data_IF_275568657320
#
_entry.id   IF_275568657320
#
_cell.length_a   1.000
_cell.length_b   1.000
_cell.length_c   1.000
_cell.angle_alpha   90.00
_cell.angle_beta   90.00
_cell.angle_gamma   90.00
#
_symmetry.space_group_name_H-M   'P 1'
#
loop_
_entity.id
_entity.type
_entity.pdbx_description
1 polymer ?
#
# COMPACT_ATOMS: atom_id res chain seq x y z
N UNK A 1 -17.50 3.49 -24.71
CA UNK A 1 -18.30 2.17 -23.98
C UNK A 1 -16.89 1.85 -23.19
N UNK A 2 -16.38 1.21 -23.82
CA UNK A 2 -14.73 0.18 -23.73
C UNK A 2 -13.92 0.98 -23.11
N UNK A 3 -13.32 1.92 -23.82
CA UNK A 3 -12.51 2.74 -23.70
C UNK A 3 -12.48 3.61 -22.50
N UNK A 4 -13.74 4.56 -22.35
CA UNK A 4 -14.57 4.84 -21.07
C UNK A 4 -13.73 3.80 -19.93
N UNK A 5 -14.72 3.04 -19.42
CA UNK A 5 -14.20 2.01 -18.72
C UNK A 5 -12.86 2.20 -17.94
N UNK A 6 -12.15 1.87 -19.69
CA UNK A 6 -10.38 1.83 -19.04
C UNK A 6 -9.38 3.13 -18.65
N UNK A 7 -10.63 3.74 -19.39
CA UNK A 7 -9.65 5.39 -18.99
C UNK A 7 -10.12 5.52 -17.13
N UNK A 8 -11.32 4.71 -16.60
CA UNK A 8 -11.41 5.09 -14.88
C UNK A 8 -10.72 4.63 -14.08
N UNK A 9 -10.00 3.34 -14.24
CA UNK A 9 -8.89 2.65 -13.65
C UNK A 9 -7.73 3.09 -14.00
N UNK A 10 -7.38 4.68 -15.01
CA UNK A 10 -6.17 5.41 -14.81
C UNK A 10 -6.39 6.73 -13.98
N UNK A 11 -7.90 7.14 -14.37
CA UNK A 11 -7.76 8.43 -13.64
C UNK A 11 -7.38 8.73 -11.99
N UNK A 12 -6.95 9.24 -11.44
CA UNK A 12 -6.32 9.43 -9.93
C UNK A 12 -7.19 10.58 -9.70
N UNK A 13 -8.21 10.31 -8.72
CA UNK A 13 -9.29 10.70 -8.22
C UNK A 13 -8.96 12.16 -7.16
N UNK A 14 -9.36 12.97 -7.23
CA UNK A 14 -9.18 14.02 -5.77
C UNK A 14 -9.99 13.16 -4.51
N UNK A 15 -9.60 13.40 -3.77
CA UNK A 15 -10.23 12.78 -2.55
C UNK A 15 -10.60 14.05 -1.37
N UNK A 16 -11.61 14.34 -0.85
CA UNK A 16 -12.29 15.51 0.19
C UNK A 16 -12.03 14.94 1.79
N UNK A 17 -11.02 14.32 1.77
CA UNK A 17 -10.38 13.78 3.23
C UNK A 17 -9.75 14.78 4.31
N UNK A 18 -9.52 15.13 5.08
CA UNK A 18 -8.86 16.46 5.74
C UNK A 18 -7.33 16.10 5.92
N UNK A 19 -6.44 16.96 5.75
CA UNK A 19 -5.35 16.80 5.42
C UNK A 19 -4.46 16.16 7.16
N UNK A 20 -5.49 16.47 7.60
CA UNK A 20 -4.96 15.63 9.01
C UNK A 20 -6.15 14.92 9.94
N UNK A 21 -5.77 13.63 11.02
CA UNK A 21 -6.60 13.32 11.60
C UNK A 21 -5.76 13.30 12.84
N UNK A 22 -6.90 13.64 13.82
CA UNK A 22 -6.27 13.22 15.10
C UNK A 22 -6.95 12.14 16.04
N UNK A 23 -6.85 11.01 16.45
CA UNK A 23 -7.19 9.95 17.34
C UNK A 23 -6.74 10.20 18.69
N UNK A 24 -7.48 10.19 19.87
CA UNK A 24 -7.29 10.39 21.37
C UNK A 24 -7.99 9.59 22.06
N UNK A 25 -7.27 8.69 23.08
CA UNK A 25 -7.05 7.49 23.95
C UNK A 25 -6.99 7.79 25.23
N UNK A 26 -7.75 8.39 26.18
CA UNK A 26 -7.81 8.82 27.36
C UNK A 26 -6.38 10.24 27.16
N UNK A 27 -5.00 9.75 28.14
CA UNK A 27 -4.16 10.92 28.12
C UNK A 27 -3.41 11.07 26.42
N UNK A 28 -3.49 9.66 25.86
CA UNK A 28 -2.78 9.77 24.61
C UNK A 28 -3.41 10.11 23.64
N UNK A 29 -2.60 10.70 22.43
CA UNK A 29 -3.21 11.54 20.95
C UNK A 29 -2.19 10.84 19.95
N UNK A 30 -2.98 10.50 19.14
CA UNK A 30 -2.20 10.43 17.86
C UNK A 30 -2.80 10.91 16.54
N UNK A 31 -2.07 11.52 15.66
CA UNK A 31 -1.86 12.49 14.80
C UNK A 31 -1.19 12.15 13.43
N UNK A 32 -2.15 11.91 12.24
CA UNK A 32 -1.29 11.63 11.09
C UNK A 32 -1.93 12.63 10.08
N UNK A 33 -1.16 12.06 9.23
CA UNK A 33 -0.99 13.14 8.36
C UNK A 33 -1.16 12.41 6.69
N UNK A 34 -2.12 12.95 6.26
CA UNK A 34 -2.62 12.18 4.55
C UNK A 34 -1.30 12.25 3.50
N UNK A 35 -1.33 11.24 3.03
CA UNK A 35 -0.61 11.22 2.00
C UNK A 35 -0.98 11.51 0.99
N UNK A 36 0.02 12.38 0.32
CA UNK A 36 -0.06 12.72 -0.88
C UNK A 36 1.51 12.33 -1.67
N UNK A 37 1.36 12.14 -3.35
CA UNK A 37 2.83 12.00 -3.82
C UNK A 37 3.00 13.13 -5.19
N UNK A 38 3.49 13.59 -5.91
CA UNK A 38 4.03 14.53 -6.50
C UNK A 38 4.40 13.13 -7.86
N UNK A 39 3.17 13.61 -8.50
CA UNK A 39 3.19 12.72 -9.91
C UNK A 39 3.04 13.51 -11.29
N UNK A 40 3.69 12.76 -12.72
CA UNK A 40 2.93 13.69 -13.83
C UNK A 40 2.27 13.20 -13.74
N UNK A 41 1.08 14.60 -14.46
CA UNK A 41 -0.07 14.40 -15.39
C UNK A 41 0.24 14.13 -16.40
N UNK A 42 -0.86 12.64 -16.77
CA UNK A 42 -0.93 12.09 -17.83
C UNK A 42 -0.85 12.92 -19.10
N UNK A 43 -1.83 14.14 -19.16
CA UNK A 43 -1.84 15.57 -20.28
C UNK A 43 -1.04 16.35 -20.67
N UNK A 44 -0.67 17.20 -19.67
CA UNK A 44 0.51 17.84 -19.22
C UNK A 44 1.75 17.99 -19.20
N UNK A 45 2.37 16.52 -18.21
CA UNK A 45 3.76 16.60 -17.79
C UNK A 45 3.83 17.13 -16.85
N UNK A 46 2.81 17.82 -16.07
CA UNK A 46 3.12 18.87 -14.86
C UNK A 46 2.64 17.79 -13.63
N UNK A 47 4.04 18.13 -12.72
CA UNK A 47 3.88 17.33 -11.55
C UNK A 47 2.67 18.09 -10.88
N UNK A 48 1.26 17.70 -10.43
CA UNK A 48 0.70 17.30 -9.55
C UNK A 48 0.62 16.56 -8.25
N UNK A 49 -0.29 17.13 -7.43
CA UNK A 49 0.11 16.37 -5.88
C UNK A 49 -1.57 15.70 -5.55
N UNK A 50 -1.19 14.59 -5.53
CA UNK A 50 -2.06 13.24 -5.77
C UNK A 50 -2.21 12.32 -4.38
N UNK A 51 -3.60 11.98 -3.74
CA UNK A 51 -3.62 11.12 -3.17
C UNK A 51 -4.12 9.74 -3.93
N UNK A 52 -4.36 8.43 -3.22
CA UNK A 52 -4.87 7.48 -4.12
C UNK A 52 -5.41 7.66 -5.12
N UNK A 53 -5.13 6.88 -6.60
CA UNK A 53 -6.27 6.59 -7.38
C UNK A 53 -7.30 6.61 -7.31
N UNK A 54 -7.98 5.60 -6.38
CA UNK A 54 -9.22 5.59 -6.12
C UNK A 54 -9.14 4.39 -4.46
N UNK A 55 -10.33 4.41 -4.52
CA UNK A 55 -10.53 3.16 -3.25
C UNK A 55 -10.59 2.05 -4.04
N UNK A 56 -11.44 1.03 -3.55
CA UNK A 56 -11.87 -0.28 -3.99
C UNK A 56 -12.09 -0.37 -5.75
N UNK A 57 -13.05 0.26 -5.94
CA UNK A 57 -13.56 0.58 -7.23
C UNK A 57 -13.63 2.13 -7.87
N UNK A 58 -13.43 2.54 -8.97
CA UNK A 58 -13.05 3.78 -9.64
C UNK A 58 -14.66 4.37 -9.16
N UNK A 59 -14.51 5.88 -8.95
CA UNK A 59 -15.39 6.42 -8.74
C UNK A 59 -15.72 6.48 -6.53
N UNK A 60 -15.03 5.33 -6.52
CA UNK A 60 -14.73 5.29 -4.75
C UNK A 60 -13.64 5.96 -4.11
N UNK A 61 -13.78 7.07 -3.36
CA UNK A 61 -12.59 8.09 -2.18
C UNK A 61 -12.01 7.21 -1.86
N UNK A 62 -10.56 7.66 -1.23
CA UNK A 62 -9.61 6.61 -0.58
C UNK A 62 -8.83 7.75 -0.11
N UNK A 63 -7.89 7.47 1.38
CA UNK A 63 -6.89 8.34 1.52
C UNK A 63 -5.95 7.42 2.44
N UNK A 64 -4.89 7.60 2.39
CA UNK A 64 -3.58 6.68 3.07
C UNK A 64 -3.06 8.08 4.33
N UNK A 65 -3.11 7.60 5.70
CA UNK A 65 -2.94 7.90 6.69
C UNK A 65 -1.41 7.58 7.37
N UNK A 66 -0.54 8.29 7.06
CA UNK A 66 0.61 8.16 8.15
C UNK A 66 0.75 9.15 9.52
N UNK A 67 1.35 8.00 10.67
CA UNK A 67 1.41 8.12 11.90
C UNK A 67 2.53 9.21 11.72
N UNK A 68 2.40 10.60 12.58
CA UNK A 68 3.21 11.50 12.46
C UNK A 68 3.98 12.29 14.02
N UNK A 69 2.87 11.92 15.22
CA UNK A 69 3.20 12.38 16.08
C UNK A 69 2.37 11.30 16.88
N UNK A 70 2.70 11.13 18.75
CA UNK A 70 2.62 10.01 19.72
C UNK A 70 2.87 8.67 19.18
N UNK A 71 2.23 7.98 20.28
CA UNK A 71 2.09 6.24 20.07
C UNK A 71 1.16 5.83 21.12
N UNK A 72 0.53 4.87 20.28
CA UNK A 72 -0.34 3.89 21.20
C UNK A 72 0.49 2.54 21.92
N UNK A 73 -0.23 3.39 23.54
CA UNK A 73 0.64 2.20 24.20
C UNK A 73 -0.26 1.39 25.38
N UNK A 74 -0.91 0.01 24.67
CA UNK A 74 -1.93 -0.52 25.36
C UNK A 74 -0.92 -1.62 26.74
N UNK A 75 -1.58 -1.51 27.46
CA UNK A 75 -0.60 -2.63 28.32
C UNK A 75 0.94 -2.85 28.25
N UNK A 76 1.83 -3.89 27.59
CA UNK A 76 2.97 -3.96 27.41
C UNK A 76 3.33 -4.05 26.17
N UNK A 77 2.32 -3.70 24.99
CA UNK A 77 2.28 -3.42 24.14
C UNK A 77 2.63 -2.23 23.13
N UNK A 78 3.73 -2.32 22.52
CA UNK A 78 4.23 -1.23 21.90
C UNK A 78 4.18 -1.33 20.66
N UNK A 79 3.84 -0.10 20.02
CA UNK A 79 2.95 0.00 18.66
C UNK A 79 3.70 0.51 17.47
N UNK A 80 3.78 0.84 15.85
CA UNK A 80 4.68 1.57 15.36
C UNK A 80 4.86 2.94 15.68
N UNK A 81 6.21 3.47 15.97
CA UNK A 81 6.27 4.53 16.06
C UNK A 81 6.19 5.47 14.86
N UNK A 82 6.10 7.18 15.00
CA UNK A 82 6.15 8.10 13.85
C UNK A 82 7.69 7.52 13.14
N UNK A 83 8.12 7.59 12.04
CA UNK A 83 8.95 7.65 10.92
C UNK A 83 9.59 6.42 11.23
N UNK A 84 8.21 5.30 11.63
CA UNK A 84 8.90 3.85 11.21
C UNK A 84 7.20 3.08 10.43
N UNK A 85 6.99 4.01 9.45
CA UNK A 85 5.85 3.66 8.89
C UNK A 85 6.73 2.97 7.52
N UNK A 86 5.80 2.09 7.35
CA UNK A 86 5.51 0.25 6.35
C UNK A 86 5.05 1.32 5.07
N UNK A 87 3.88 0.57 4.44
CA UNK A 87 3.19 1.02 3.77
C UNK A 87 2.31 2.64 4.04
N UNK A 88 2.04 2.99 5.03
CA UNK A 88 1.75 4.34 5.08
C UNK A 88 2.84 5.11 5.19
N UNK A 89 4.41 4.71 4.74
CA UNK A 89 5.49 6.29 4.43
C UNK A 89 6.19 5.90 3.23
N UNK A 90 5.23 5.06 2.09
CA UNK A 90 5.57 5.31 1.48
C UNK A 90 5.83 6.17 0.07
N UNK A 91 7.42 6.85 -0.30
CA UNK A 91 7.61 7.84 -1.17
C UNK A 91 7.85 7.66 -2.69
N UNK A 92 7.89 8.86 -3.50
CA UNK A 92 7.52 9.03 -4.68
C UNK A 92 9.25 8.12 -4.85
N UNK A 93 10.04 8.30 -4.62
CA UNK A 93 11.46 6.77 -4.64
C UNK A 93 11.01 5.82 -5.08
N UNK A 94 9.94 4.84 -3.81
CA UNK A 94 9.67 3.39 -4.07
C UNK A 94 8.73 3.57 -4.93
N UNK A 95 8.31 4.20 -5.57
CA UNK A 95 7.34 3.71 -6.67
C UNK A 95 8.63 3.61 -7.79
N UNK A 96 9.33 2.91 -7.68
CA UNK A 96 10.37 2.38 -8.62
C UNK A 96 9.80 2.27 -10.22
N UNK A 97 8.89 1.46 -10.50
CA UNK A 97 8.39 1.25 -11.99
C UNK A 97 7.35 2.45 -12.31
N UNK A 98 7.16 2.91 -13.21
CA UNK A 98 5.77 3.66 -14.08
C UNK A 98 4.89 2.47 -14.38
N UNK A 99 4.38 2.37 -13.41
CA UNK A 99 2.92 1.97 -13.39
C UNK A 99 1.52 3.08 -12.98
N UNK A 100 0.62 2.52 -13.37
CA UNK A 100 -0.12 3.25 -12.81
C UNK A 100 -0.41 3.48 -11.23
N UNK A 101 -0.46 4.97 -10.96
CA UNK A 101 -0.22 5.75 -9.63
C UNK A 101 -1.12 4.54 -8.54
N UNK A 102 -0.83 4.42 -7.31
CA UNK A 102 -1.35 3.03 -6.75
C UNK A 102 -3.08 3.57 -6.30
N UNK A 103 -3.42 2.61 -6.45
CA UNK A 103 -5.04 2.43 -5.43
C UNK A 103 -4.94 1.81 -4.27
N UNK A 104 -6.11 2.12 -3.94
CA UNK A 104 -5.94 1.14 -2.58
C UNK A 104 -5.76 0.14 -2.39
N UNK A 105 -6.20 -0.51 -3.36
CA UNK A 105 -6.03 -2.14 -2.93
C UNK A 105 -4.12 -2.60 -3.12
N UNK A 106 -3.65 -2.09 -4.28
CA UNK A 106 -2.67 -2.01 -4.46
C UNK A 106 -1.40 -1.97 -3.12
N UNK A 107 -1.99 -0.69 -2.05
CA UNK A 107 -1.20 -0.47 -0.92
C UNK A 107 -1.94 -1.41 -0.04
N UNK A 108 -3.00 -2.13 0.13
CA UNK A 108 -3.62 -3.31 1.10
C UNK A 108 -2.58 -4.91 0.80
N UNK A 109 -2.59 -4.78 -0.44
CA UNK A 109 -2.22 -5.82 -0.81
C UNK A 109 -0.28 -6.40 0.12
N UNK A 110 0.50 -5.17 -0.06
CA UNK A 110 1.61 -4.73 0.28
C UNK A 110 1.60 -5.06 1.55
N UNK A 111 0.65 -4.51 2.10
CA UNK A 111 0.21 -4.61 4.03
C UNK A 111 0.24 -6.03 4.48
N UNK A 112 -1.10 -6.28 3.75
CA UNK A 112 -1.35 -7.64 3.92
C UNK A 112 0.28 -8.69 3.57
N UNK A 113 0.92 -8.85 2.41
CA UNK A 113 2.26 -9.25 2.63
C UNK A 113 3.49 -9.45 3.89
N UNK A 114 3.58 -7.98 3.97
CA UNK A 114 4.31 -7.37 5.23
C UNK A 114 3.83 -8.20 6.06
N UNK A 115 2.82 -8.48 6.84
CA UNK A 115 1.91 -8.87 7.83
C UNK A 115 1.97 -10.31 7.82
N UNK A 116 2.67 -11.01 6.88
CA UNK A 116 3.29 -12.17 6.73
C UNK A 116 4.24 -12.46 6.67
N UNK A 117 5.41 -11.46 5.75
CA UNK A 117 6.51 -11.81 5.76
C UNK A 117 7.05 -11.53 7.36
N UNK A 118 6.64 -11.11 7.75
CA UNK A 118 7.02 -10.50 9.47
C UNK A 118 7.55 -11.69 10.26
N UNK A 119 6.92 -12.77 10.02
CA UNK A 119 6.94 -14.34 10.48
C UNK A 119 7.86 -14.60 9.60
N UNK A 120 8.23 -15.00 8.67
CA UNK A 120 9.07 -15.61 7.47
C UNK A 120 10.62 -14.63 7.24
N UNK A 121 11.37 -14.06 8.55
CA UNK A 121 12.73 -14.16 8.28
C UNK A 121 13.70 -14.63 8.51
N UNK A 122 13.54 -16.09 8.59
CA UNK A 122 14.59 -16.88 9.06
C UNK A 122 15.40 -17.31 7.74
N UNK A 123 14.81 -16.66 6.57
CA UNK A 123 15.86 -17.35 5.22
C UNK A 123 15.35 -16.28 4.42
N UNK A 124 15.49 -16.46 3.01
CA UNK A 124 14.56 -15.84 1.65
C UNK A 124 13.26 -15.92 1.81
N UNK A 125 12.08 -14.87 1.59
CA UNK A 125 10.93 -15.85 1.65
C UNK A 125 10.36 -14.61 0.89
N UNK A 126 9.08 -15.27 0.28
CA UNK A 126 8.23 -14.56 -0.94
C UNK A 126 6.93 -14.95 -0.48
N UNK A 127 6.25 -13.77 -0.49
CA UNK A 127 4.30 -13.91 -0.92
C UNK A 127 4.27 -13.17 -1.83
N UNK A 128 3.34 -13.64 -2.30
CA UNK A 128 2.10 -13.05 -3.39
C UNK A 128 0.79 -12.98 -3.08
N UNK A 129 0.61 -11.77 -3.48
CA UNK A 129 -0.80 -11.38 -2.77
C UNK A 129 -1.61 -11.00 -3.52
N UNK A 130 -3.18 -11.29 -3.89
CA UNK A 130 -4.13 -10.86 -5.02
C UNK A 130 -5.21 -10.42 -3.96
N UNK A 131 -5.86 -8.90 -4.68
CA UNK A 131 -6.61 -8.78 -3.40
C UNK A 131 -7.39 -9.08 -2.19
N UNK A 132 -6.27 -8.88 -1.33
CA UNK A 132 -5.63 -8.90 -0.20
C UNK A 132 -5.47 -10.69 0.34
N UNK A 133 -5.52 -11.43 -0.56
CA UNK A 133 -5.38 -12.82 -0.37
C UNK A 133 -4.08 -13.50 -0.52
N UNK A 134 -3.16 -14.08 0.14
CA UNK A 134 -1.71 -14.89 -0.66
C UNK A 134 -2.72 -16.08 -1.41
N UNK A 135 -1.55 -15.75 -2.27
CA UNK A 135 -1.80 -16.96 -3.53
C UNK A 135 -0.71 -17.99 -3.27
N UNK A 136 0.72 -17.42 -2.79
CA UNK A 136 1.83 -18.12 -3.00
C UNK A 136 2.27 -17.83 -1.65
N UNK A 137 2.74 -18.49 -0.65
CA UNK A 137 3.64 -18.33 0.47
C UNK A 137 4.64 -19.39 0.54
N UNK A 138 6.37 -19.04 0.16
CA UNK A 138 7.26 -19.68 0.19
C UNK A 138 8.69 -19.21 0.78
N UNK A 139 9.34 -20.43 1.28
CA UNK A 139 10.78 -19.83 1.81
C UNK A 139 12.08 -20.34 0.02
N UNK A 140 12.77 -20.24 0.29
CA UNK A 140 13.63 -20.65 -0.72
C UNK A 140 15.22 -20.48 -0.29
N UNK A 141 15.90 -21.50 -0.98
CA UNK A 141 17.61 -21.00 -0.60
C UNK A 141 18.14 -19.55 -1.29
N UNK A 142 17.34 -19.70 -2.06
CA UNK A 142 17.60 -18.01 -2.67
C UNK A 142 15.88 -17.14 -2.82
N UNK A 143 16.04 -15.97 -3.20
CA UNK A 143 14.71 -15.18 -3.78
C UNK A 143 14.55 -15.86 -4.78
N UNK A 144 15.16 -16.07 -5.77
CA UNK A 144 14.36 -17.01 -7.10
C UNK A 144 14.21 -17.83 -6.23
N UNK A 145 14.48 -18.93 -6.06
CA UNK A 145 14.18 -20.38 -5.58
C UNK A 145 12.76 -19.96 -4.77
N UNK A 146 12.98 -18.97 -3.75
CA UNK A 146 11.39 -18.80 -2.61
C UNK A 146 10.12 -18.53 -3.94
N UNK A 147 10.73 -17.56 -4.72
CA UNK A 147 10.12 -16.72 -5.74
C UNK A 147 9.23 -18.26 -6.50
N UNK A 148 9.99 -18.80 -7.27
CA UNK A 148 9.50 -20.04 -8.46
C UNK A 148 8.82 -20.49 -7.08
N UNK A 149 8.89 -20.82 -6.00
CA UNK A 149 8.21 -21.91 -5.33
C UNK A 149 6.95 -21.55 -4.80
N UNK A 150 7.14 -20.06 -4.34
CA UNK A 150 5.49 -19.39 -4.34
C UNK A 150 4.31 -18.91 -5.17
N UNK A 151 5.01 -19.43 -6.52
CA UNK A 151 4.14 -18.90 -7.77
C UNK A 151 3.79 -20.40 -8.23
N UNK A 152 4.31 -21.25 -8.19
CA UNK A 152 3.85 -22.69 -8.21
C UNK A 152 2.88 -22.80 -7.25
N UNK A 153 2.48 -22.41 -6.14
CA UNK A 153 1.56 -22.78 -5.61
C UNK A 153 -0.03 -22.49 -6.14
N UNK A 154 -0.49 -21.18 -6.44
CA UNK A 154 -1.43 -21.25 -7.60
C UNK A 154 -0.84 -20.33 -8.50
N UNK A 155 -0.34 -20.36 -9.54
CA UNK A 155 -0.07 -19.55 -10.66
C UNK A 155 -1.18 -18.85 -11.33
N UNK A 156 -2.36 -19.42 -11.46
CA UNK A 156 -3.48 -18.84 -11.68
C UNK A 156 -4.03 -17.05 -10.97
N UNK A 157 -3.92 -17.23 -9.75
CA UNK A 157 -4.03 -16.41 -8.75
C UNK A 157 -2.86 -15.55 -9.18
N UNK A 158 -1.78 -15.72 -8.82
CA UNK A 158 -0.67 -14.86 -8.91
C UNK A 158 -0.65 -13.95 -10.17
N UNK A 159 -1.65 -14.63 -11.21
CA UNK A 159 -1.70 -13.19 -12.66
C UNK A 159 -2.29 -12.51 -11.60
N UNK A 160 -1.41 -11.19 -11.70
CA UNK A 160 -1.56 -9.72 -11.36
C UNK A 160 -1.64 -9.34 -10.06
N UNK A 161 -1.02 -10.67 -9.04
CA UNK A 161 -0.69 -10.14 -7.88
C UNK A 161 0.89 -9.98 -7.77
#
# INVERSE_FOLDING_TARGET
MPEDLKKMYRTVMDDHFPPQITISFGDQELIYTKRTWKIPDESSGELIEKGLRYGENPGQEAALYELVNGNLTLGMCQFIEPGKGLVSAITEEDLIQSGKHPGKINLTDIDNALNVLKYLTLRPAVVIVKHNNPCGVAYGSTIEDAYQKANMADRIAAFGG
#
